data_IF_627753515977
#
_entry.id   IF_627753515977
#
_cell.length_a   1.000
_cell.length_b   1.000
_cell.length_c   1.000
_cell.angle_alpha   90.00
_cell.angle_beta   90.00
_cell.angle_gamma   90.00
#
_symmetry.space_group_name_H-M   'P 1'
#
loop_
_entity.id
_entity.type
_entity.pdbx_description
1 polymer ?
#
# COMPACT_ATOMS: atom_id res chain seq x y z
N UNK A 1 -42.67 -62.76 -44.87
CA UNK A 1 -42.47 -61.21 -44.79
C UNK A 1 -43.00 -60.43 -43.59
N UNK A 2 -42.19 -59.51 -42.87
CA UNK A 2 -41.01 -58.82 -42.47
C UNK A 2 -41.03 -58.51 -41.30
N UNK A 3 -40.04 -59.26 -40.62
CA UNK A 3 -38.45 -57.97 -40.30
C UNK A 3 -39.00 -57.36 -39.24
N UNK A 4 -38.61 -57.42 -38.06
CA UNK A 4 -38.29 -56.66 -36.91
C UNK A 4 -37.19 -55.55 -37.34
N UNK A 5 -37.39 -54.36 -36.95
CA UNK A 5 -35.73 -53.61 -36.78
C UNK A 5 -36.35 -52.24 -35.32
N UNK A 6 -35.52 -52.30 -34.72
CA UNK A 6 -35.83 -51.29 -33.67
C UNK A 6 -34.51 -50.04 -34.73
N UNK A 7 -34.99 -48.62 -34.62
CA UNK A 7 -34.88 -47.57 -35.09
C UNK A 7 -34.20 -46.62 -33.86
N UNK A 8 -33.16 -46.40 -33.16
CA UNK A 8 -32.73 -45.70 -32.20
C UNK A 8 -32.78 -44.68 -32.46
N UNK A 9 -33.66 -43.88 -30.94
CA UNK A 9 -33.40 -42.28 -31.05
C UNK A 9 -31.74 -41.62 -30.84
N UNK A 10 -31.24 -41.24 -32.21
CA UNK A 10 -30.27 -40.62 -32.05
C UNK A 10 -30.81 -39.07 -31.75
N UNK A 11 -30.30 -38.90 -30.32
CA UNK A 11 -29.78 -37.48 -29.90
C UNK A 11 -28.67 -36.88 -30.68
N UNK A 12 -29.57 -35.57 -31.73
CA UNK A 12 -28.53 -34.44 -32.27
C UNK A 12 -28.29 -33.36 -31.12
N UNK A 13 -26.91 -33.56 -30.41
CA UNK A 13 -26.74 -32.35 -30.02
C UNK A 13 -25.94 -31.35 -31.23
N UNK A 14 -26.26 -30.35 -31.51
CA UNK A 14 -26.54 -29.19 -31.85
C UNK A 14 -25.36 -28.34 -31.20
N UNK A 15 -24.10 -28.55 -31.39
CA UNK A 15 -23.25 -27.60 -30.66
C UNK A 15 -23.06 -26.07 -31.81
N UNK A 16 -24.14 -25.26 -31.38
CA UNK A 16 -23.84 -23.80 -31.79
C UNK A 16 -22.63 -23.62 -31.30
N UNK A 17 -21.43 -23.44 -32.16
CA UNK A 17 -20.21 -22.59 -32.19
C UNK A 17 -20.41 -20.73 -32.21
N UNK A 18 -21.12 -20.62 -31.31
CA UNK A 18 -21.42 -18.99 -31.56
C UNK A 18 -19.58 -18.85 -31.71
N UNK A 19 -19.09 -18.35 -32.56
CA UNK A 19 -18.00 -17.55 -32.65
C UNK A 19 -18.43 -16.04 -32.09
N UNK A 20 -17.88 -15.71 -30.71
CA UNK A 20 -17.34 -14.39 -30.65
C UNK A 20 -16.63 -14.14 -30.95
N UNK A 21 -17.00 -13.66 -32.17
CA UNK A 21 -15.52 -12.37 -32.23
C UNK A 21 -15.52 -11.25 -31.02
N UNK A 22 -14.40 -11.71 -30.43
CA UNK A 22 -14.13 -10.32 -29.60
C UNK A 22 -13.24 -9.83 -30.89
N UNK A 23 -13.79 -8.96 -30.78
CA UNK A 23 -13.16 -7.60 -31.31
C UNK A 23 -11.66 -7.40 -29.99
N UNK A 24 -10.80 -7.67 -30.29
CA UNK A 24 -9.36 -7.31 -30.19
C UNK A 24 -9.49 -5.80 -29.18
N UNK A 25 -9.87 -5.19 -28.55
CA UNK A 25 -9.51 -3.87 -28.48
C UNK A 25 -7.85 -3.98 -28.58
N UNK A 26 -8.03 -3.34 -29.67
CA UNK A 26 -5.60 -2.59 -30.25
C UNK A 26 -5.46 -2.76 -28.48
N UNK A 27 -4.32 -3.58 -28.25
CA UNK A 27 -3.63 -3.39 -26.62
C UNK A 27 -2.94 -1.94 -27.57
N UNK A 28 -3.83 -1.15 -26.53
CA UNK A 28 -2.96 0.31 -26.34
C UNK A 28 -1.92 0.46 -25.18
N UNK A 29 -0.70 -0.09 -26.10
CA UNK A 29 1.03 0.22 -25.88
C UNK A 29 0.62 0.25 -24.73
N UNK A 30 1.02 -0.70 -23.85
CA UNK A 30 1.71 -1.07 -22.44
C UNK A 30 2.73 -0.20 -22.70
N UNK A 31 2.47 1.23 -21.87
CA UNK A 31 3.89 2.21 -21.58
C UNK A 31 4.60 1.14 -20.68
N UNK A 32 5.39 0.94 -21.23
CA UNK A 32 6.65 0.24 -19.82
C UNK A 32 6.33 1.04 -18.92
N UNK A 33 5.87 0.94 -17.54
CA UNK A 33 5.58 2.13 -16.51
C UNK A 33 7.52 2.23 -16.37
N UNK A 34 8.12 3.16 -17.10
CA UNK A 34 9.10 3.58 -16.98
C UNK A 34 9.13 3.81 -15.10
N UNK A 35 9.53 3.35 -14.49
CA UNK A 35 9.89 3.23 -12.92
C UNK A 35 10.30 4.53 -12.57
N UNK A 36 9.74 5.47 -12.32
CA UNK A 36 9.60 7.14 -12.14
C UNK A 36 10.23 7.03 -10.74
N UNK A 37 11.66 7.47 -10.80
CA UNK A 37 11.95 7.71 -9.28
C UNK A 37 11.59 8.99 -8.91
N UNK A 38 11.10 8.99 -7.96
CA UNK A 38 11.30 10.57 -7.20
C UNK A 38 12.32 10.58 -6.36
N UNK A 39 12.75 12.02 -7.08
CA UNK A 39 14.29 12.27 -5.83
C UNK A 39 13.72 13.17 -5.46
N UNK A 40 14.32 13.69 -3.92
CA UNK A 40 14.04 14.79 -3.28
C UNK A 40 15.43 14.63 -2.89
N UNK A 41 15.72 16.32 -2.60
CA UNK A 41 17.23 16.98 -1.88
C UNK A 41 16.69 17.74 -0.49
N UNK A 42 17.23 16.94 0.76
CA UNK A 42 16.66 17.49 2.28
C UNK A 42 17.97 18.23 2.86
N UNK A 43 17.78 19.53 3.16
CA UNK A 43 18.91 19.82 3.90
C UNK A 43 19.07 19.08 5.22
N UNK A 44 20.54 19.18 5.51
CA UNK A 44 21.11 19.12 6.80
C UNK A 44 21.69 20.13 7.47
N UNK A 45 21.55 20.30 8.59
CA UNK A 45 21.98 21.21 9.62
C UNK A 45 23.48 20.51 10.45
N UNK A 46 24.16 20.37 9.93
CA UNK A 46 25.69 19.93 9.58
C UNK A 46 26.29 18.56 9.29
N UNK A 47 27.28 17.95 9.30
CA UNK A 47 27.94 16.96 8.81
C UNK A 47 27.70 15.61 9.23
N UNK A 48 26.65 15.66 10.14
CA UNK A 48 26.14 13.61 10.83
C UNK A 48 24.52 13.95 10.51
N UNK A 49 24.66 13.10 9.55
CA UNK A 49 22.90 12.31 9.24
C UNK A 49 22.48 11.39 10.62
N UNK A 50 21.67 12.07 11.44
CA UNK A 50 20.69 10.26 11.82
C UNK A 50 19.62 10.21 11.21
N UNK A 51 19.27 8.98 10.74
CA UNK A 51 18.27 8.40 10.32
C UNK A 51 17.60 7.12 11.49
N UNK A 52 16.27 7.69 11.34
CA UNK A 52 15.73 6.44 12.33
C UNK A 52 14.48 5.96 11.16
N UNK A 53 14.51 4.65 11.18
CA UNK A 53 13.77 3.29 10.69
C UNK A 53 13.02 2.48 11.64
N UNK A 54 11.71 2.76 11.36
CA UNK A 54 10.54 1.95 11.83
C UNK A 54 9.89 1.38 11.27
N UNK A 55 9.49 -0.04 11.66
CA UNK A 55 8.92 -0.99 10.35
C UNK A 55 7.74 -2.25 11.27
N UNK A 56 6.92 -2.81 10.41
CA UNK A 56 5.52 -3.56 11.13
C UNK A 56 5.10 -3.18 11.81
N UNK A 57 4.38 -1.78 11.99
CA UNK A 57 3.86 -1.55 13.03
C UNK A 57 2.32 -1.69 13.06
N UNK A 58 1.85 -2.89 12.47
CA UNK A 58 0.76 -3.27 12.09
C UNK A 58 -0.65 -2.70 12.96
N UNK A 59 -0.54 -1.42 12.62
CA UNK A 59 -1.60 -0.53 13.26
C UNK A 59 -3.23 -1.58 13.00
N UNK A 60 -3.91 -2.05 14.36
CA UNK A 60 -5.22 -2.89 14.03
C UNK A 60 -6.10 -1.75 14.41
N UNK A 61 -7.44 -1.93 13.85
CA UNK A 61 -8.83 -1.66 14.52
C UNK A 61 -8.90 -2.02 15.58
N UNK A 62 -8.31 -3.68 16.21
CA UNK A 62 -8.72 -4.43 17.50
C UNK A 62 -7.83 -4.59 18.34
N UNK A 63 -6.21 -3.28 18.18
CA UNK A 63 -5.71 -3.13 19.00
C UNK A 63 -5.24 -1.60 18.65
N UNK A 64 -6.07 -0.62 19.37
CA UNK A 64 -6.02 0.54 19.64
C UNK A 64 -4.64 1.00 20.11
N UNK A 65 -4.29 0.11 21.52
CA UNK A 65 -3.19 0.15 21.52
C UNK A 65 -1.71 0.40 21.21
N UNK A 66 -1.70 -0.26 20.31
CA UNK A 66 -0.41 -0.03 19.19
C UNK A 66 -0.52 1.31 18.29
N UNK A 67 -1.46 2.17 17.77
CA UNK A 67 -0.86 3.67 17.62
C UNK A 67 -0.56 4.39 18.75
N UNK A 68 -1.09 3.91 20.34
CA UNK A 68 -0.82 5.20 21.05
C UNK A 68 0.29 4.37 21.46
N UNK A 69 1.15 3.84 21.39
CA UNK A 69 2.55 3.48 21.99
C UNK A 69 3.08 3.49 21.11
N UNK A 70 3.13 3.75 19.81
CA UNK A 70 3.81 4.24 18.79
C UNK A 70 3.88 5.45 19.23
N UNK A 71 2.66 6.47 19.41
CA UNK A 71 3.06 7.73 19.42
C UNK A 71 3.78 7.93 20.53
N UNK A 72 3.20 7.27 21.98
CA UNK A 72 4.03 7.22 23.40
C UNK A 72 5.60 7.14 23.55
N UNK A 73 5.77 5.76 22.39
CA UNK A 73 7.60 5.45 22.37
C UNK A 73 8.28 6.55 21.24
N UNK A 74 7.71 6.32 20.04
CA UNK A 74 8.53 7.55 19.19
C UNK A 74 8.56 8.46 19.00
N UNK A 75 7.22 9.35 19.87
CA UNK A 75 7.74 10.91 20.11
C UNK A 75 8.87 11.28 20.86
N UNK A 76 9.14 10.66 21.95
CA UNK A 76 10.20 11.48 22.89
C UNK A 76 11.87 10.74 21.82
N UNK A 77 11.99 9.27 21.12
CA UNK A 77 12.66 9.46 20.75
C UNK A 77 13.55 10.36 19.92
N UNK A 78 12.85 10.57 18.91
CA UNK A 78 12.46 11.37 17.68
C UNK A 78 12.78 12.95 18.36
N UNK A 79 12.32 13.25 19.57
CA UNK A 79 12.96 14.59 20.10
C UNK A 79 14.17 14.34 20.49
N UNK A 80 14.72 13.43 21.04
CA UNK A 80 16.34 13.03 21.37
C UNK A 80 16.91 12.98 20.38
N UNK A 81 16.54 12.36 19.53
CA UNK A 81 17.31 11.90 18.27
C UNK A 81 17.59 13.22 17.29
N UNK A 82 16.91 14.03 17.16
CA UNK A 82 16.29 15.01 16.15
C UNK A 82 17.35 14.52 14.94
N UNK A 83 16.39 13.70 13.86
CA UNK A 83 16.84 12.71 13.36
C UNK A 83 16.38 13.78 11.85
N UNK A 84 17.53 13.62 11.09
CA UNK A 84 17.89 14.16 9.57
C UNK A 84 16.10 13.48 8.67
N UNK A 85 15.70 12.17 9.14
CA UNK A 85 15.17 11.34 8.06
C UNK A 85 14.36 10.33 9.24
N UNK A 86 12.75 10.44 8.35
CA UNK A 86 12.59 9.22 9.61
C UNK A 86 11.56 7.81 8.58
N UNK A 87 11.98 6.25 8.19
CA UNK A 87 11.45 5.81 7.47
C UNK A 87 10.40 4.89 8.15
N UNK A 88 9.46 4.50 7.83
CA UNK A 88 8.14 3.77 8.10
C UNK A 88 8.60 2.76 6.59
N UNK A 89 8.69 1.72 6.88
CA UNK A 89 9.24 0.47 6.23
C UNK A 89 8.35 -0.46 6.06
N UNK A 90 6.99 -0.66 5.89
CA UNK A 90 6.42 -1.15 5.68
C UNK A 90 4.90 -2.16 6.72
N UNK A 91 4.34 -3.12 6.57
CA UNK A 91 3.22 -3.27 7.26
C UNK A 91 2.62 -2.30 8.87
N UNK A 92 2.34 -1.01 8.22
CA UNK A 92 1.72 -0.21 8.51
C UNK A 92 0.79 -0.23 9.07
N UNK A 93 -0.39 -1.62 7.85
CA UNK A 93 -1.45 -1.80 9.00
C UNK A 93 -1.71 -3.82 9.10
N UNK A 94 -2.30 -4.34 10.31
CA UNK A 94 -3.01 -5.54 10.37
C UNK A 94 -3.48 -5.98 9.08
N UNK A 95 -4.24 -5.16 8.91
CA UNK A 95 -5.32 -5.64 7.53
C UNK A 95 -5.95 -7.57 8.00
N UNK A 96 -6.12 -7.65 9.04
CA UNK A 96 -6.65 -8.44 9.56
C UNK A 96 -8.03 -8.77 10.62
N UNK A 97 -9.01 -8.90 10.05
CA UNK A 97 -10.36 -9.16 11.29
C UNK A 97 -9.99 -9.89 12.60
N UNK A 98 -10.39 -9.48 13.53
CA UNK A 98 -10.65 -9.79 14.90
C UNK A 98 -9.45 -11.43 15.21
N UNK A 99 -10.31 -12.28 14.72
CA UNK A 99 -9.78 -13.82 14.84
C UNK A 99 -8.37 -13.88 13.90
N UNK A 100 -8.14 -13.09 12.99
CA UNK A 100 -7.19 -13.43 12.82
C UNK A 100 -6.90 -14.14 11.13
N UNK A 101 -8.62 -14.67 10.68
CA UNK A 101 -8.50 -15.62 9.96
C UNK A 101 -8.87 -15.22 8.68
N UNK A 102 -9.04 -13.89 8.02
CA UNK A 102 -9.23 -13.48 7.31
C UNK A 102 -8.54 -11.88 6.95
N UNK A 103 -8.36 -11.72 5.72
CA UNK A 103 -7.00 -10.75 5.10
C UNK A 103 -7.97 -9.45 4.28
N UNK A 104 -7.94 -8.05 4.55
CA UNK A 104 -8.73 -6.73 3.55
C UNK A 104 -8.28 -5.86 4.57
N UNK A 105 -8.06 -4.69 3.39
CA UNK A 105 -7.93 -3.44 3.88
C UNK A 105 -9.31 -2.74 4.96
N UNK A 106 -8.67 -2.21 5.98
CA UNK A 106 -9.51 -1.45 7.11
C UNK A 106 -9.21 -0.28 7.01
N UNK A 107 -10.31 0.86 6.70
CA UNK A 107 -9.59 2.29 6.48
C UNK A 107 -9.89 3.05 7.75
N UNK A 108 -10.21 2.34 9.24
CA UNK A 108 -9.87 2.97 10.31
C UNK A 108 -8.45 2.77 10.70
N UNK A 109 -7.81 1.28 10.50
CA UNK A 109 -6.69 1.48 10.15
C UNK A 109 -5.64 2.34 9.63
N UNK A 110 -5.54 2.97 8.55
CA UNK A 110 -5.13 4.11 8.42
C UNK A 110 -5.76 5.49 8.49
N UNK A 111 -7.14 5.72 8.88
CA UNK A 111 -7.37 6.59 9.82
C UNK A 111 -6.35 7.06 11.01
N UNK A 112 -6.55 5.82 11.67
CA UNK A 112 -5.20 5.71 12.66
C UNK A 112 -3.66 6.13 12.34
N UNK A 113 -3.24 5.62 11.38
CA UNK A 113 -1.53 5.61 11.25
C UNK A 113 -1.91 7.35 10.65
N UNK A 114 -2.69 7.78 10.16
CA UNK A 114 -2.44 8.99 9.73
C UNK A 114 -2.31 10.31 10.89
N UNK A 115 -3.57 10.05 11.90
CA UNK A 115 -3.65 10.64 12.70
C UNK A 115 -2.17 10.01 13.58
N UNK A 116 -1.68 9.26 13.92
CA UNK A 116 -0.69 8.93 14.82
C UNK A 116 0.96 9.58 14.36
N UNK A 117 0.98 9.76 13.14
CA UNK A 117 1.39 10.50 12.47
C UNK A 117 1.60 11.48 12.52
N UNK A 118 0.45 12.07 12.31
CA UNK A 118 -0.16 13.77 12.96
C UNK A 118 0.44 14.16 14.31
N UNK A 119 0.45 13.20 15.11
CA UNK A 119 0.50 13.69 16.75
C UNK A 119 2.20 13.30 16.81
N UNK A 120 3.09 12.38 15.86
CA UNK A 120 4.32 12.76 16.07
C UNK A 120 5.17 14.01 15.33
N UNK A 121 4.16 14.36 14.71
CA UNK A 121 4.62 15.39 13.89
C UNK A 121 4.57 16.65 14.89
N UNK A 122 3.61 16.60 15.00
CA UNK A 122 3.41 18.26 15.93
C UNK A 122 3.98 18.04 17.29
N UNK A 123 4.20 16.75 17.73
CA UNK A 123 5.08 16.85 19.79
C UNK A 123 6.46 16.39 19.58
N UNK A 124 6.80 15.83 18.18
CA UNK A 124 8.58 15.37 18.18
C UNK A 124 9.38 16.57 17.39
N UNK A 125 8.65 17.48 16.83
CA UNK A 125 9.04 18.54 15.96
C UNK A 125 9.89 18.08 15.02
N UNK A 126 9.95 16.59 14.14
CA UNK A 126 10.18 16.34 13.10
C UNK A 126 9.17 16.64 11.77
N UNK A 127 9.69 17.22 10.94
CA UNK A 127 8.74 17.92 9.68
C UNK A 127 8.53 16.79 8.72
N UNK A 128 6.99 16.82 8.53
CA UNK A 128 6.21 15.81 7.57
C UNK A 128 6.82 15.16 6.52
N UNK A 129 7.73 16.69 5.98
CA UNK A 129 8.47 15.96 4.67
C UNK A 129 9.99 15.47 4.63
N UNK A 130 9.75 15.51 5.61
CA UNK A 130 11.16 14.26 6.42
C UNK A 130 10.70 12.95 6.73
N UNK A 131 9.57 12.36 6.35
CA UNK A 131 8.95 10.89 7.08
C UNK A 131 8.76 10.53 5.57
N UNK A 132 9.35 9.27 5.31
CA UNK A 132 8.85 8.86 4.00
C UNK A 132 8.89 7.12 4.60
N UNK A 133 7.24 6.47 4.41
CA UNK A 133 6.33 5.37 4.37
C UNK A 133 6.36 4.72 3.11
N UNK A 134 6.46 3.11 3.24
CA UNK A 134 6.56 2.77 1.75
C UNK A 134 5.78 1.50 2.27
N UNK A 135 4.85 0.47 1.34
CA UNK A 135 3.96 -0.33 2.06
C UNK A 135 4.43 -1.89 1.79
N UNK A 136 4.14 -2.43 3.09
CA UNK A 136 4.54 -3.92 3.42
C UNK A 136 3.14 -4.63 2.50
N UNK A 137 3.56 -5.64 2.58
CA UNK A 137 2.61 -6.80 2.53
C UNK A 137 1.15 -6.64 2.73
N UNK A 138 1.04 -6.63 4.21
CA UNK A 138 -0.20 -6.43 4.65
C UNK A 138 -1.04 -5.16 4.17
N UNK A 139 -0.65 -4.03 3.87
CA UNK A 139 -1.13 -2.95 3.19
C UNK A 139 -1.27 -2.49 1.75
N UNK A 140 -0.97 -4.39 1.40
CA UNK A 140 -1.86 -4.54 -0.04
C UNK A 140 -2.70 -5.59 -0.20
N UNK A 141 -3.07 -6.06 1.13
CA UNK A 141 -4.31 -6.85 1.19
C UNK A 141 -5.74 -6.95 0.71
N UNK A 142 -6.42 -7.12 -0.53
CA UNK A 142 -7.45 -7.43 -0.84
C UNK A 142 -7.24 -5.76 -1.85
N UNK A 143 -6.02 -5.19 -2.15
CA UNK A 143 -6.00 -4.19 -2.97
C UNK A 143 -5.79 -4.56 -4.54
N UNK A 144 -7.04 -4.70 -5.64
CA UNK A 144 -6.38 -5.34 -7.32
C UNK A 144 -5.42 -4.57 -7.82
N UNK A 145 -5.03 -3.25 -7.48
CA UNK A 145 -3.78 -2.78 -8.25
C UNK A 145 -3.83 -1.20 -7.11
N UNK A 146 -2.82 -0.82 -7.85
CA UNK A 146 -2.26 0.80 -7.47
C UNK A 146 -3.82 1.36 -7.60
N UNK A 147 -3.75 2.85 -6.40
CA UNK A 147 -5.22 3.79 -7.33
C UNK A 147 -6.15 3.34 -7.33
N UNK A 148 -6.87 1.79 -6.86
CA UNK A 148 -7.73 1.30 -6.57
C UNK A 148 -8.33 1.96 -5.28
N UNK A 149 -9.97 1.88 -5.04
CA UNK A 149 -10.45 2.48 -4.51
C UNK A 149 -10.61 2.25 -2.76
N UNK A 150 -10.06 0.73 -2.57
CA UNK A 150 -9.36 0.02 -1.81
C UNK A 150 -7.76 0.13 -1.19
N UNK A 151 -6.92 1.04 -2.55
CA UNK A 151 -5.55 1.80 -2.18
C UNK A 151 -5.59 2.73 -1.10
N UNK A 152 -5.59 2.32 0.33
CA UNK A 152 -5.50 3.45 1.13
C UNK A 152 -4.23 3.63 1.42
N UNK A 153 -2.92 3.05 1.17
CA UNK A 153 -1.84 3.63 1.28
C UNK A 153 -1.83 5.18 0.02
N UNK A 154 -2.29 5.07 -0.92
CA UNK A 154 -2.45 6.11 -2.05
C UNK A 154 -3.26 7.73 -1.56
N UNK A 155 -4.19 6.75 -0.05
CA UNK A 155 -4.77 8.20 0.00
C UNK A 155 -4.48 8.48 1.71
N UNK A 156 -3.86 7.66 2.37
CA UNK A 156 -3.77 8.26 3.41
C UNK A 156 -1.87 8.49 4.19
N UNK A 157 -1.27 7.53 3.51
CA UNK A 157 0.17 7.77 4.05
C UNK A 157 0.52 8.79 3.77
N UNK A 158 1.81 8.79 4.73
CA UNK A 158 2.60 10.39 4.36
C UNK A 158 3.02 10.84 2.74
N UNK A 159 3.78 9.38 2.41
CA UNK A 159 3.96 9.80 1.02
C UNK A 159 2.73 10.04 0.02
N UNK A 160 1.54 9.55 0.17
CA UNK A 160 0.40 10.01 -0.58
C UNK A 160 0.15 11.19 -0.42
N UNK A 161 -0.07 11.76 0.72
CA UNK A 161 0.16 13.52 0.98
C UNK A 161 0.95 14.68 0.80
N UNK A 162 2.00 13.88 0.38
CA UNK A 162 3.63 14.70 -0.38
C UNK A 162 3.23 14.70 -1.38
N UNK A 163 2.38 14.18 -2.53
CA UNK A 163 2.73 13.34 -3.73
C UNK A 163 3.87 12.55 -4.28
N UNK A 164 4.60 11.65 -3.10
CA UNK A 164 5.36 10.77 -3.38
C UNK A 164 4.72 9.33 -3.63
N UNK A 165 4.38 9.39 -4.75
CA UNK A 165 3.86 7.78 -5.37
C UNK A 165 4.09 7.14 -6.39
N UNK A 166 6.08 7.34 -6.78
CA UNK A 166 6.37 6.70 -7.47
C UNK A 166 7.22 5.48 -6.75
N UNK A 167 7.77 4.37 -7.42
CA UNK A 167 7.67 3.16 -6.75
C UNK A 167 9.21 3.15 -6.59
N UNK A 168 10.25 4.04 -6.86
CA UNK A 168 11.08 4.32 -6.11
C UNK A 168 11.44 5.46 -5.73
N UNK A 169 11.88 5.97 -4.91
CA UNK A 169 12.48 6.96 -4.03
C UNK A 169 13.95 7.39 -3.65
N UNK A 170 14.46 8.13 -3.87
CA UNK A 170 15.35 8.30 -3.97
C UNK A 170 16.12 9.81 -3.45
N UNK A 171 16.23 9.48 -1.96
CA UNK A 171 16.80 10.82 -0.97
C UNK A 171 18.08 10.93 -0.76
N UNK A 172 18.37 12.91 -0.88
CA UNK A 172 20.22 12.91 -0.80
C UNK A 172 19.64 14.21 0.11
N UNK A 173 20.51 13.26 1.22
CA UNK A 173 20.64 14.74 2.39
C UNK A 173 21.91 15.53 1.81
N UNK A 174 21.61 16.78 2.10
CA UNK A 174 22.50 17.74 1.63
C UNK A 174 22.98 18.64 2.62
N UNK A 175 24.46 18.76 2.91
CA UNK A 175 24.52 19.90 3.75
C UNK A 175 24.54 21.31 3.16
N UNK A 176 24.21 21.84 3.79
CA UNK A 176 23.72 23.83 3.06
C UNK A 176 25.18 24.76 3.35
#
# INVERSE_FOLDING_TARGET
MASATPIAFAILFVFFFFSFLFAFPSASSSSLEVETVARESLPMDGDVAWVVQVSDLHLSAYHPDRAADLVRLLTPALRAIRPSLLLITGDITDAKNKRRTSTRQDISEWIQYKSSVEAIVNHSGIEKRRIFDTRGNHDKYGVPHVGHELDFFSVYSVSSQLGRLSTIQSISLVIL
#
